data_IF_103001011175
#
_entry.id   IF_103001011175
#
_cell.length_a   1.000
_cell.length_b   1.000
_cell.length_c   1.000
_cell.angle_alpha   90.00
_cell.angle_beta   90.00
_cell.angle_gamma   90.00
#
_symmetry.space_group_name_H-M   'P 1'
#
loop_
_entity.id
_entity.type
_entity.pdbx_description
1 polymer ?
#
# COMPACT_ATOMS: atom_id res chain seq x y z
N UNK A 1 26.89 -27.55 4.79
CA UNK A 1 25.36 -26.86 5.67
C UNK A 1 24.91 -25.40 5.16
N UNK A 2 24.22 -25.85 3.92
CA UNK A 2 24.31 -23.95 3.80
C UNK A 2 22.67 -23.82 4.46
N UNK A 3 22.18 -23.48 5.61
CA UNK A 3 20.84 -23.04 6.14
C UNK A 3 20.25 -22.48 5.13
N UNK A 4 19.35 -22.79 4.25
CA UNK A 4 18.40 -22.36 3.60
C UNK A 4 17.77 -20.87 4.15
N UNK A 5 18.00 -19.58 3.50
CA UNK A 5 18.01 -18.38 4.35
C UNK A 5 16.48 -18.37 4.82
N UNK A 6 15.92 -18.47 5.93
CA UNK A 6 14.39 -18.71 6.42
C UNK A 6 13.14 -18.16 5.72
N UNK A 7 12.92 -18.61 4.73
CA UNK A 7 12.21 -18.34 3.66
C UNK A 7 10.98 -17.71 4.28
N UNK A 8 10.56 -17.10 3.45
CA UNK A 8 9.23 -16.25 3.87
C UNK A 8 8.34 -16.66 3.82
N UNK A 9 7.46 -17.03 4.89
CA UNK A 9 6.86 -18.70 4.48
C UNK A 9 4.97 -18.01 4.16
N UNK A 10 4.62 -19.27 3.66
CA UNK A 10 3.03 -19.04 2.63
C UNK A 10 2.00 -18.07 4.02
N UNK A 11 2.00 -18.37 4.94
CA UNK A 11 1.27 -17.50 5.90
C UNK A 11 1.08 -15.80 5.88
N UNK A 12 2.49 -15.53 5.73
CA UNK A 12 2.14 -14.11 5.67
C UNK A 12 2.34 -13.29 4.49
N UNK A 13 2.75 -14.12 3.45
CA UNK A 13 2.34 -13.98 1.88
C UNK A 13 1.02 -13.94 1.89
N UNK A 14 0.61 -14.65 1.76
CA UNK A 14 -1.30 -14.86 1.52
C UNK A 14 -2.04 -14.36 2.45
N UNK A 15 -1.75 -13.96 3.77
CA UNK A 15 -2.40 -12.52 5.16
C UNK A 15 -2.45 -11.67 4.20
N UNK A 16 -1.04 -10.99 3.99
CA UNK A 16 -0.25 -10.02 4.23
C UNK A 16 -0.98 -9.32 2.25
N UNK A 17 -0.94 -10.11 1.39
CA UNK A 17 -1.63 -10.09 -0.11
C UNK A 17 -3.07 -10.03 -0.02
N UNK A 18 -3.87 -11.26 1.13
CA UNK A 18 -5.50 -10.93 0.94
C UNK A 18 -5.60 -9.18 1.43
N UNK A 19 -4.65 -9.04 2.40
CA UNK A 19 -5.05 -7.86 3.07
C UNK A 19 -5.11 -6.82 2.18
N UNK A 20 -4.05 -6.15 1.66
CA UNK A 20 -3.38 -5.60 0.33
C UNK A 20 -4.50 -6.01 -0.85
N UNK A 21 -5.15 -6.68 -0.67
CA UNK A 21 -5.73 -6.92 -2.02
C UNK A 21 -7.36 -6.43 -1.60
N UNK A 22 -7.84 -6.33 -0.11
CA UNK A 22 -9.34 -6.21 0.13
C UNK A 22 -8.84 -4.76 0.53
N UNK A 23 -7.89 -4.08 1.22
CA UNK A 23 -7.97 -2.77 1.33
C UNK A 23 -7.76 -2.44 -0.11
N UNK A 24 -7.29 -2.28 -1.02
CA UNK A 24 -7.46 -1.39 -2.34
C UNK A 24 -9.02 -1.92 -3.21
N UNK A 25 -9.85 -2.96 -2.71
CA UNK A 25 -11.18 -3.32 -3.31
C UNK A 25 -12.09 -1.88 -3.26
N UNK A 26 -11.94 -1.60 -2.02
CA UNK A 26 -12.81 -0.15 -1.72
C UNK A 26 -12.31 0.80 -2.27
N UNK A 27 -11.01 1.00 -2.27
CA UNK A 27 -10.75 2.93 -3.19
C UNK A 27 -10.66 2.32 -4.66
N UNK A 28 -10.90 1.14 -5.26
CA UNK A 28 -11.30 0.89 -6.67
C UNK A 28 -12.84 0.73 -7.26
N UNK A 29 -13.35 0.52 -6.57
CA UNK A 29 -14.70 0.64 -6.31
C UNK A 29 -15.24 2.34 -6.18
N UNK A 30 -14.78 2.70 -5.27
CA UNK A 30 -15.35 4.28 -5.18
C UNK A 30 -14.69 4.95 -6.56
N UNK A 31 -13.38 4.74 -6.88
CA UNK A 31 -13.16 5.71 -8.03
C UNK A 31 -13.52 5.18 -9.96
N UNK A 32 -14.05 3.78 -9.29
CA UNK A 32 -15.25 3.10 -10.26
C UNK A 32 -16.91 3.82 -10.82
N UNK A 33 -17.33 3.82 -9.29
CA UNK A 33 -18.68 5.12 -9.34
C UNK A 33 -18.15 6.66 -9.88
N UNK A 34 -16.81 7.34 -9.49
CA UNK A 34 -16.61 8.20 -9.71
C UNK A 34 -16.76 8.31 -11.28
N UNK A 35 -15.72 7.43 -12.02
CA UNK A 35 -15.64 7.24 -13.52
C UNK A 35 -17.09 7.23 -14.30
N UNK A 36 -18.06 6.52 -13.59
CA UNK A 36 -18.95 6.36 -14.30
C UNK A 36 -20.23 6.03 -13.35
N UNK A 37 -20.69 7.48 -12.72
CA UNK A 37 -21.47 7.88 -11.85
C UNK A 37 -22.86 7.54 -11.96
N UNK A 38 -23.37 6.12 -11.52
CA UNK A 38 -25.00 5.84 -11.50
C UNK A 38 -26.00 7.11 -11.91
N UNK A 39 -27.00 6.58 -12.47
CA UNK A 39 -28.43 7.79 -13.27
C UNK A 39 -28.60 8.47 -11.51
N UNK A 40 -28.60 9.59 -11.42
CA UNK A 40 -28.83 10.17 -10.51
C UNK A 40 -28.10 10.88 -8.87
N UNK A 41 -26.96 10.20 -9.36
CA UNK A 41 -25.64 10.31 -8.43
C UNK A 41 -25.48 11.55 -8.29
N UNK A 42 -24.98 12.53 -7.25
CA UNK A 42 -23.78 13.50 -7.10
C UNK A 42 -22.73 13.21 -6.78
N UNK A 43 -22.08 13.29 -7.48
CA UNK A 43 -20.20 12.98 -7.10
C UNK A 43 -19.55 13.65 -5.85
N UNK A 44 -20.58 14.26 -4.94
CA UNK A 44 -20.24 14.57 -3.61
C UNK A 44 -20.98 14.02 -2.44
N UNK A 45 -21.61 12.65 -3.00
CA UNK A 45 -22.07 11.60 -2.02
C UNK A 45 -21.33 10.67 -2.19
N UNK A 46 -20.86 10.19 -2.97
CA UNK A 46 -20.09 8.09 -3.68
C UNK A 46 -18.52 8.47 -2.84
N UNK A 47 -17.68 9.24 -2.18
CA UNK A 47 -16.63 9.41 -1.72
C UNK A 47 -16.38 9.86 0.01
N UNK A 48 -17.66 10.26 0.27
CA UNK A 48 -17.49 10.36 1.66
C UNK A 48 -17.71 9.73 2.92
N UNK A 49 -17.89 8.67 2.47
CA UNK A 49 -18.56 7.93 3.64
C UNK A 49 -17.03 7.61 4.56
N UNK A 50 -17.01 8.35 5.76
CA UNK A 50 -15.55 8.36 6.44
C UNK A 50 -15.45 6.65 6.80
N UNK A 51 -16.42 5.51 6.96
CA UNK A 51 -16.33 4.25 7.47
C UNK A 51 -15.22 3.41 6.35
N UNK A 52 -15.34 3.55 4.75
CA UNK A 52 -14.91 3.41 3.92
C UNK A 52 -13.48 3.31 3.69
N UNK A 53 -13.31 4.58 4.15
CA UNK A 53 -12.01 5.36 3.70
C UNK A 53 -11.24 4.44 4.93
N UNK A 54 -11.74 4.74 6.46
CA UNK A 54 -11.04 4.04 7.20
C UNK A 54 -10.90 2.90 7.84
N UNK A 55 -11.91 2.09 7.30
CA UNK A 55 -11.41 0.52 6.99
C UNK A 55 -10.60 0.18 5.93
N UNK A 56 -10.52 1.08 4.77
CA UNK A 56 -9.11 1.00 3.94
C UNK A 56 -8.00 0.83 4.24
N UNK A 57 -7.84 1.98 5.34
CA UNK A 57 -6.64 2.33 5.74
C UNK A 57 -6.27 1.26 6.73
N UNK A 58 -6.91 1.30 7.37
CA UNK A 58 -6.74 -0.30 8.39
C UNK A 58 -6.18 -1.44 7.66
N UNK A 59 -6.75 -1.72 6.90
CA UNK A 59 -6.43 -3.04 6.02
C UNK A 59 -5.18 -3.04 5.16
N UNK A 60 -4.79 -1.50 4.80
CA UNK A 60 -3.42 -1.31 4.50
C UNK A 60 -2.43 -1.11 5.48
N UNK A 61 -2.71 -0.75 6.85
CA UNK A 61 -1.75 -0.58 7.56
C UNK A 61 -1.46 -1.91 8.01
N UNK A 62 -2.43 -3.02 8.33
CA UNK A 62 -2.53 -4.09 8.77
C UNK A 62 -1.44 -4.90 7.34
N UNK A 63 -2.00 -4.96 6.35
CA UNK A 63 -1.36 -5.75 5.52
C UNK A 63 0.49 -5.58 5.30
N UNK A 64 1.10 -4.18 5.47
CA UNK A 64 2.07 -3.59 5.59
C UNK A 64 2.81 -3.98 6.82
N UNK A 65 2.33 -4.39 7.94
CA UNK A 65 2.58 -4.64 9.46
C UNK A 65 2.79 -6.40 8.65
N UNK A 66 2.12 -6.70 8.68
CA UNK A 66 1.79 -8.34 8.13
C UNK A 66 3.44 -8.91 7.51
N UNK A 67 3.49 -7.98 6.35
CA UNK A 67 4.63 -7.97 4.98
C UNK A 67 5.79 -7.96 5.93
N UNK A 68 5.76 -7.19 6.55
CA UNK A 68 6.86 -6.64 7.39
C UNK A 68 7.45 -7.52 8.44
N UNK A 69 6.50 -7.33 9.53
CA UNK A 69 6.94 -8.54 10.66
C UNK A 69 6.59 -10.27 10.45
N UNK A 70 5.79 -10.12 9.30
CA UNK A 70 5.43 -11.70 9.58
C UNK A 70 4.24 -12.68 10.45
N UNK A 71 3.73 -13.56 10.35
CA UNK A 71 2.34 -13.79 10.99
C UNK A 71 3.36 -15.26 11.82
N UNK A 72 2.23 -15.72 13.05
CA UNK A 72 2.52 -17.07 13.78
C UNK A 72 4.10 -17.65 13.40
N UNK A 73 5.48 -16.56 13.60
CA UNK A 73 6.76 -17.31 14.14
C UNK A 73 7.24 -17.06 12.62
N UNK A 74 6.81 -16.73 11.35
CA UNK A 74 7.03 -16.52 10.01
C UNK A 74 8.01 -15.46 10.12
N UNK A 75 8.99 -15.21 9.74
CA UNK A 75 9.66 -14.44 9.27
C UNK A 75 9.11 -13.36 7.95
N UNK A 76 9.16 -12.05 8.26
CA UNK A 76 8.28 -10.99 7.05
C UNK A 76 9.67 -10.83 6.06
N UNK A 77 8.81 -10.43 4.91
CA UNK A 77 9.35 -9.78 3.74
C UNK A 77 11.04 -8.24 4.02
N UNK A 78 10.33 -8.64 5.15
CA UNK A 78 12.20 -7.57 5.98
C UNK A 78 13.17 -8.30 6.60
N UNK A 79 12.60 -9.54 6.63
CA UNK A 79 13.14 -10.57 7.64
C UNK A 79 13.48 -10.01 8.57
N UNK A 80 15.03 -10.41 9.14
CA UNK A 80 15.08 -10.25 10.45
C UNK A 80 15.72 -8.73 10.41
N UNK A 81 15.78 -7.62 9.79
CA UNK A 81 16.29 -6.04 9.73
C UNK A 81 15.16 -5.49 10.20
N UNK A 82 15.70 -4.64 11.67
CA UNK A 82 15.00 -3.87 11.96
C UNK A 82 14.81 -2.46 11.40
N UNK A 83 15.73 -2.17 10.73
CA UNK A 83 15.20 -1.10 9.70
C UNK A 83 14.62 -1.33 8.42
N UNK A 84 14.66 -2.50 8.05
CA UNK A 84 13.41 -2.81 6.87
C UNK A 84 12.20 -2.77 7.76
N UNK A 85 11.84 -3.18 8.99
CA UNK A 85 10.72 -3.19 9.50
C UNK A 85 9.99 -1.69 9.41
N UNK A 86 10.82 -0.94 10.03
CA UNK A 86 10.52 0.49 10.53
C UNK A 86 9.92 0.95 9.09
N UNK A 87 11.05 0.92 7.88
CA UNK A 87 10.39 1.79 6.50
C UNK A 87 8.90 1.10 5.95
N UNK A 88 8.46 -0.26 6.37
CA UNK A 88 7.37 -0.34 6.18
C UNK A 88 6.46 0.13 7.14
N UNK A 89 6.89 0.33 7.80
CA UNK A 89 5.66 0.78 9.13
C UNK A 89 5.51 2.32 8.63
N UNK A 90 6.55 2.84 8.36
CA UNK A 90 6.82 4.11 7.53
C UNK A 90 5.92 4.75 6.21
N UNK A 91 6.38 3.57 5.82
CA UNK A 91 5.33 3.13 4.12
C UNK A 91 3.75 3.16 4.73
N UNK A 92 3.50 2.16 5.56
CA UNK A 92 2.13 1.87 5.94
C UNK A 92 1.40 3.11 6.25
N UNK A 93 2.06 4.50 7.25
CA UNK A 93 1.20 5.36 8.11
C UNK A 93 1.11 6.45 6.58
N UNK A 94 2.26 6.71 5.88
CA UNK A 94 2.96 7.59 4.99
C UNK A 94 1.48 7.58 3.39
N UNK A 95 1.42 6.37 3.26
CA UNK A 95 0.10 5.62 2.60
C UNK A 95 -0.99 6.19 2.93
N UNK A 96 -1.24 5.80 4.46
CA UNK A 96 -2.46 6.12 4.70
C UNK A 96 -2.84 7.76 5.36
N UNK A 97 -1.89 8.38 5.24
CA UNK A 97 -1.88 9.89 5.51
C UNK A 97 -2.34 10.74 3.63
N UNK A 98 -1.64 9.63 2.85
CA UNK A 98 -1.59 10.66 1.47
C UNK A 98 -3.29 9.78 0.71
N UNK A 99 -3.22 9.00 1.14
CA UNK A 99 -4.69 8.90 0.23
C UNK A 99 -6.13 9.69 1.08
N UNK A 100 -5.41 10.19 2.18
CA UNK A 100 -6.64 10.95 2.47
C UNK A 100 -8.17 10.31 3.46
N UNK A 101 -7.35 9.04 3.85
CA UNK A 101 -8.32 8.69 4.80
C UNK A 101 -8.21 9.28 6.67
N UNK A 102 -6.84 10.34 6.62
CA UNK A 102 -7.55 11.09 7.45
C UNK A 102 -8.33 12.32 7.01
N UNK A 103 -9.28 12.39 7.46
CA UNK A 103 -10.05 13.66 7.47
C UNK A 103 -8.77 15.07 7.48
N UNK A 104 -8.72 15.34 6.32
CA UNK A 104 -7.94 17.09 6.31
C UNK A 104 -8.59 17.95 6.87
N UNK A 105 -9.11 18.97 7.32
CA UNK A 105 -10.03 19.78 8.05
C UNK A 105 -10.29 20.73 6.09
N UNK A 106 -11.65 20.48 6.44
CA UNK A 106 -12.64 20.74 4.61
C UNK A 106 -12.68 22.32 4.86
N UNK A 107 -11.47 23.01 3.60
CA UNK A 107 -11.37 23.94 3.39
C UNK A 107 -12.81 24.92 3.61
N UNK A 108 -12.96 25.27 4.57
CA UNK A 108 -14.43 25.97 5.00
C UNK A 108 -13.88 27.48 4.48
N UNK A 109 -15.17 28.05 4.27
CA UNK A 109 -15.17 29.87 3.90
C UNK A 109 -14.65 30.35 5.16
N UNK A 110 -13.06 30.74 5.36
CA UNK A 110 -12.86 31.31 6.51
C UNK A 110 -10.91 30.58 7.05
N UNK A 111 -10.63 29.85 6.83
CA UNK A 111 -9.67 28.73 6.71
C UNK A 111 -8.09 30.01 6.45
N UNK A 112 -7.03 30.48 7.48
CA UNK A 112 -6.19 31.77 7.08
C UNK A 112 -5.79 30.84 5.56
N UNK A 113 -5.03 31.73 4.86
CA UNK A 113 -3.88 31.21 4.35
C UNK A 113 -2.35 30.70 4.82
N UNK A 114 -2.08 31.13 6.25
CA UNK A 114 -1.20 30.15 6.69
C UNK A 114 -1.52 28.63 7.27
N UNK A 115 -2.55 28.87 7.18
CA UNK A 115 -3.35 27.45 7.84
C UNK A 115 -3.01 26.15 6.82
N UNK A 116 -3.84 26.87 5.25
CA UNK A 116 -3.46 26.48 4.13
C UNK A 116 -2.44 26.10 3.89
N UNK A 117 -1.64 26.94 3.96
CA UNK A 117 -0.16 27.02 3.42
C UNK A 117 0.99 25.73 4.27
N UNK A 118 0.69 25.63 5.41
CA UNK A 118 0.93 24.73 6.66
C UNK A 118 0.28 23.23 6.35
N UNK A 119 -0.59 23.07 6.01
CA UNK A 119 -1.56 21.89 5.31
C UNK A 119 -0.79 21.15 3.89
N UNK A 120 -0.61 21.89 3.32
CA UNK A 120 -0.17 22.03 1.37
C UNK A 120 1.52 21.27 1.94
N UNK A 121 2.24 21.83 2.91
CA UNK A 121 3.36 21.95 3.27
C UNK A 121 3.20 20.39 4.01
N UNK A 122 2.80 19.77 4.71
CA UNK A 122 2.76 18.49 5.65
C UNK A 122 2.51 17.65 4.11
N UNK A 123 1.25 17.86 3.67
CA UNK A 123 1.06 16.97 2.28
C UNK A 123 2.26 16.60 1.22
N UNK A 124 2.75 18.00 0.98
CA UNK A 124 4.06 17.42 0.98
C UNK A 124 5.14 16.98 1.45
N UNK A 125 5.54 17.00 2.38
CA UNK A 125 5.92 16.48 3.17
C UNK A 125 6.12 14.82 3.43
N UNK A 126 4.43 14.59 3.76
CA UNK A 126 3.94 12.99 3.60
C UNK A 126 4.25 12.25 2.57
N UNK A 127 3.67 12.81 0.86
CA UNK A 127 3.90 12.77 -0.27
C UNK A 127 5.68 12.07 -0.53
N UNK A 128 6.73 12.91 -0.03
CA UNK A 128 8.07 13.12 -0.61
C UNK A 128 8.03 11.78 0.25
N UNK A 129 8.27 11.37 1.37
CA UNK A 129 8.03 10.25 2.56
C UNK A 129 7.96 9.24 2.26
N UNK A 130 6.75 9.26 1.80
CA UNK A 130 5.91 7.95 1.04
C UNK A 130 6.60 7.64 -0.17
N UNK A 131 7.25 8.18 -1.03
CA UNK A 131 7.72 8.07 -2.17
C UNK A 131 9.06 7.19 -1.85
N UNK A 132 9.87 8.09 -0.69
CA UNK A 132 11.24 7.22 -0.71
C UNK A 132 11.00 5.91 -0.01
N UNK A 133 9.91 5.99 1.48
CA UNK A 133 9.56 5.01 2.03
C UNK A 133 9.15 3.35 0.89
N UNK A 134 8.68 3.75 -0.16
CA UNK A 134 8.27 2.68 -1.08
C UNK A 134 9.81 2.44 -2.39
N UNK A 135 10.11 3.08 -2.58
CA UNK A 135 11.42 2.62 -3.32
C UNK A 135 12.47 2.05 -2.47
N UNK A 136 12.82 2.24 -1.34
CA UNK A 136 13.36 1.36 -0.18
C UNK A 136 12.67 0.20 -0.31
N UNK A 137 11.37 0.20 0.18
CA UNK A 137 10.51 -1.18 0.72
C UNK A 137 10.47 -2.05 -1.16
N UNK A 138 10.73 -1.12 -2.40
CA UNK A 138 10.80 -1.60 -4.02
C UNK A 138 12.29 -2.59 -4.13
N UNK A 139 13.14 -1.88 -3.03
CA UNK A 139 14.34 -2.28 -3.34
C UNK A 139 14.66 -3.64 -2.40
N UNK A 140 14.15 -3.46 -0.89
CA UNK A 140 14.43 -4.36 -0.41
C UNK A 140 13.34 -5.87 -0.17
N UNK A 141 12.25 -5.44 -1.14
CA UNK A 141 11.41 -6.57 -1.88
C UNK A 141 12.10 -7.30 -2.61
N UNK A 142 12.64 -7.21 -4.04
CA UNK A 142 13.61 -7.59 -4.91
C UNK A 142 14.94 -8.17 -4.21
N UNK A 143 15.59 -7.22 -3.54
CA UNK A 143 17.23 -7.91 -2.81
C UNK A 143 16.81 -9.30 -2.14
N UNK A 144 15.77 -8.92 -1.55
CA UNK A 144 15.22 -10.51 -0.31
C UNK A 144 14.93 -11.87 -1.28
N UNK A 145 14.62 -11.40 -2.53
CA UNK A 145 14.27 -12.52 -3.42
C UNK A 145 13.17 -13.38 -3.08
N UNK A 146 12.48 -12.94 -2.00
CA UNK A 146 11.25 -13.41 -1.55
C UNK A 146 9.82 -13.64 -2.45
N UNK A 147 9.87 -13.13 -2.97
CA UNK A 147 9.13 -12.84 -4.09
C UNK A 147 9.17 -12.63 -5.38
N UNK A 148 8.75 -13.89 -6.08
CA UNK A 148 9.39 -14.42 -7.82
C UNK A 148 8.54 -14.32 -8.47
N UNK A 149 8.77 -14.04 -10.11
CA UNK A 149 8.03 -13.87 -10.91
C UNK A 149 7.11 -12.27 -11.05
N UNK A 150 6.31 -12.04 -11.49
CA UNK A 150 5.81 -10.97 -12.01
C UNK A 150 5.63 -10.06 -10.54
N UNK A 151 4.77 -11.23 -9.27
CA UNK A 151 5.44 -10.55 -8.07
C UNK A 151 6.09 -9.48 -7.62
N UNK A 152 7.39 -9.84 -7.88
CA UNK A 152 8.69 -9.38 -7.39
C UNK A 152 9.17 -7.72 -7.80
N UNK A 153 7.78 -7.48 -9.19
CA UNK A 153 7.82 -5.92 -9.90
C UNK A 153 6.75 -5.35 -8.90
N UNK A 154 6.45 -5.32 -8.25
CA UNK A 154 4.75 -5.29 -7.64
C UNK A 154 4.83 -3.89 -7.13
N UNK A 155 6.07 -3.87 -5.83
CA UNK A 155 6.30 -2.61 -5.09
C UNK A 155 7.19 -1.53 -6.24
N UNK A 156 8.04 -2.02 -7.03
CA UNK A 156 8.59 -1.26 -8.08
C UNK A 156 7.26 -0.40 -8.89
N UNK A 157 6.61 -1.10 -9.30
CA UNK A 157 5.41 -0.65 -10.01
C UNK A 157 4.49 0.35 -9.56
N UNK A 158 4.15 0.16 -8.28
CA UNK A 158 3.68 0.78 -7.39
C UNK A 158 4.61 2.34 -7.26
N UNK A 159 5.93 2.00 -6.97
CA UNK A 159 6.35 3.39 -6.91
C UNK A 159 7.00 3.91 -8.19
N UNK A 160 6.91 3.84 -9.08
CA UNK A 160 6.94 4.57 -10.56
C UNK A 160 5.72 5.18 -10.75
N UNK A 161 4.08 4.40 -10.67
CA UNK A 161 2.54 5.01 -11.17
C UNK A 161 2.76 6.06 -10.15
N UNK A 162 3.33 5.60 -8.91
CA UNK A 162 3.40 7.13 -7.52
C UNK A 162 3.77 8.02 -7.87
N UNK A 163 5.15 7.70 -8.30
CA UNK A 163 6.04 9.27 -8.91
C UNK A 163 5.31 9.92 -10.41
N UNK A 164 4.82 8.97 -11.28
CA UNK A 164 4.56 9.66 -12.20
C UNK A 164 2.98 10.43 -12.21
N UNK A 165 1.94 9.69 -11.36
CA UNK A 165 1.43 10.97 -10.89
C UNK A 165 1.32 11.80 -9.87
N UNK A 166 2.39 12.19 -9.01
CA UNK A 166 2.94 13.23 -8.41
C UNK A 166 3.94 14.24 -9.58
N UNK A 167 4.15 13.89 -10.43
CA UNK A 167 5.01 14.51 -11.38
C UNK A 167 3.81 15.12 -12.03
N UNK A 168 2.77 14.54 -12.49
CA UNK A 168 1.86 14.69 -13.09
C UNK A 168 0.88 15.77 -12.43
N UNK A 169 0.57 15.82 -11.18
CA UNK A 169 0.53 16.88 -10.05
C UNK A 169 0.81 18.10 -10.55
N UNK A 170 1.94 18.52 -11.08
CA UNK A 170 2.48 19.57 -11.26
C UNK A 170 2.70 20.33 -12.44
N UNK A 171 1.64 19.97 -13.51
CA UNK A 171 1.04 20.09 -14.68
C UNK A 171 0.12 21.12 -14.47
N UNK A 172 -0.81 22.10 -15.04
CA UNK A 172 -1.22 23.00 -15.13
C UNK A 172 -3.17 22.22 -15.60
N UNK A 173 -4.05 22.41 -14.40
CA UNK A 173 -5.08 22.14 -14.24
C UNK A 173 -5.92 21.69 -15.14
N UNK A 174 -6.14 21.88 -16.66
CA UNK A 174 -6.94 21.29 -17.55
C UNK A 174 -6.23 19.91 -17.99
N UNK A 175 -4.99 19.80 -18.06
CA UNK A 175 -4.27 18.65 -18.53
C UNK A 175 -4.07 17.52 -17.26
N UNK A 176 -4.61 17.62 -15.94
CA UNK A 176 -4.17 17.31 -15.14
C UNK A 176 -5.42 16.15 -14.52
N UNK A 177 -6.77 16.81 -14.96
CA UNK A 177 -7.58 16.28 -14.18
C UNK A 177 -7.36 14.57 -14.70
N UNK A 178 -7.34 14.38 -16.10
CA UNK A 178 -7.45 13.25 -16.92
C UNK A 178 -6.33 12.23 -16.62
N UNK A 179 -4.95 12.95 -16.39
CA UNK A 179 -3.68 12.18 -15.50
C UNK A 179 -4.20 11.22 -14.10
N UNK A 180 -4.83 12.80 -13.32
CA UNK A 180 -5.06 12.16 -12.15
C UNK A 180 -6.21 11.14 -12.17
N UNK A 181 -7.33 11.13 -13.13
CA UNK A 181 -8.57 10.48 -12.74
C UNK A 181 -7.57 9.17 -12.96
N UNK A 182 -7.18 8.99 -13.80
CA UNK A 182 -5.92 7.89 -14.43
C UNK A 182 -5.36 7.14 -13.40
N UNK A 183 -4.35 7.95 -12.45
CA UNK A 183 -3.89 7.99 -11.07
C UNK A 183 -4.56 7.36 -10.03
N UNK A 184 -6.01 7.73 -9.85
CA UNK A 184 -6.84 7.36 -9.04
C UNK A 184 -7.22 6.17 -9.57
N UNK A 185 -7.43 5.60 -10.58
CA UNK A 185 -7.63 4.25 -10.84
C UNK A 185 -6.33 3.07 -11.00
N UNK A 186 -5.54 4.14 -11.28
CA UNK A 186 -4.03 3.31 -11.60
C UNK A 186 -3.69 2.22 -10.23
N UNK A 187 -3.42 3.08 -9.49
CA UNK A 187 -2.91 3.00 -7.54
C UNK A 187 -3.66 1.99 -7.32
N UNK A 188 -4.50 2.40 -7.06
CA UNK A 188 -5.99 0.86 -6.70
C UNK A 188 -5.85 -0.37 -7.20
N UNK A 189 -5.67 -0.46 -8.11
CA UNK A 189 -6.00 -1.51 -9.14
C UNK A 189 -4.39 -2.35 -9.33
N UNK A 190 -3.23 -1.61 -9.59
CA UNK A 190 -2.31 -2.42 -8.85
C UNK A 190 -1.61 -2.55 -7.69
N UNK A 191 -2.42 -2.21 -6.94
CA UNK A 191 -2.35 -2.42 -4.92
C UNK A 191 -3.25 -3.48 -5.08
N UNK A 192 -4.18 -3.74 -5.79
CA UNK A 192 -5.36 -4.98 -5.96
C UNK A 192 -4.16 -6.44 -6.65
N UNK A 193 -3.86 -5.84 -7.75
CA UNK A 193 -2.91 -7.00 -8.44
C UNK A 193 -1.47 -7.47 -7.41
N UNK A 194 -1.01 -6.39 -6.24
CA UNK A 194 -0.17 -7.10 -5.88
C UNK A 194 -0.41 -7.61 -4.71
N UNK A 195 -1.54 -7.30 -4.20
CA UNK A 195 -2.69 -8.51 -3.23
C UNK A 195 -2.83 -9.51 -3.84
N UNK A 196 -3.45 -9.46 -5.31
CA UNK A 196 -3.51 -10.90 -5.49
C UNK A 196 -2.39 -11.81 -6.15
N UNK A 197 -0.80 -10.93 -6.39
CA UNK A 197 -0.09 -12.03 -6.58
C UNK A 197 0.60 -12.83 -5.17
N UNK A 198 0.67 -11.83 -4.74
CA UNK A 198 1.23 -12.04 -3.27
C UNK A 198 0.74 -13.31 -2.58
N UNK A 199 -1.10 -13.28 -2.27
CA UNK A 199 -1.65 -14.49 -1.92
C UNK A 199 -1.35 -15.77 -2.58
N UNK A 200 -1.70 -15.53 -4.13
CA UNK A 200 -1.66 -16.63 -5.24
C UNK A 200 0.13 -17.21 -4.91
N UNK A 201 1.23 -16.33 -4.90
CA UNK A 201 2.27 -16.89 -4.71
C UNK A 201 2.44 -18.16 -3.13
N UNK A 202 1.84 -17.08 -2.42
CA UNK A 202 1.97 -17.54 -0.61
C UNK A 202 0.40 -19.06 -0.62
N UNK A 203 0.12 -19.15 -1.53
CA UNK A 203 -1.31 -19.88 -1.68
C UNK A 203 -0.21 -21.65 -1.81
N UNK A 204 0.92 -21.09 -3.14
CA UNK A 204 1.33 -21.96 -4.38
C UNK A 204 2.93 -22.65 -3.07
N UNK A 205 3.12 -21.89 -2.09
CA UNK A 205 4.36 -22.17 -1.54
C UNK A 205 4.20 -23.14 -0.32
N UNK A 206 5.75 -24.22 -0.40
CA UNK A 206 5.48 -25.20 0.53
C UNK A 206 5.29 -24.86 1.93
N UNK A 207 4.46 -25.71 2.88
CA UNK A 207 4.26 -25.34 4.24
C UNK A 207 5.78 -25.70 4.47
N UNK A 208 6.46 -24.84 5.32
CA UNK A 208 7.31 -25.43 6.38
C UNK A 208 6.47 -26.04 7.20
N UNK A 209 7.72 -27.20 7.22
CA UNK A 209 7.31 -28.36 8.05
C UNK A 209 8.02 -28.05 9.42
N UNK A 210 7.39 -27.86 10.28
CA UNK A 210 7.88 -28.08 11.61
C UNK A 210 8.05 -28.93 12.13
N UNK A 211 9.69 -29.17 12.11
CA UNK A 211 10.55 -30.32 12.56
C UNK A 211 9.93 -31.03 13.94
N UNK A 212 9.58 -31.65 14.16
CA UNK A 212 8.89 -31.82 15.77
C UNK A 212 10.40 -31.43 16.24
N UNK A 213 10.39 -31.12 17.77
CA UNK A 213 11.65 -30.99 18.59
C UNK A 213 12.21 -32.66 18.69
N UNK A 214 13.17 -32.99 18.15
CA UNK A 214 13.58 -34.55 18.79
C UNK A 214 13.70 -34.10 20.11
N UNK A 215 12.61 -34.59 21.31
CA UNK A 215 13.50 -34.67 22.76
C UNK A 215 14.92 -35.34 21.89
N UNK A 216 15.86 -34.62 22.62
CA UNK A 216 17.45 -35.33 23.08
C UNK A 216 16.94 -36.16 24.40
N UNK A 217 16.73 -36.89 24.44
CA UNK A 217 17.09 -37.76 26.00
C UNK A 217 18.46 -38.05 26.32
#
# INVERSE_FOLDING_TARGET
MTSRPAGVSRATLSWGGAALAVSAVVPTLGEAFFLLPPPGTSWLYTLESPFFGTASAALLLIAYVLLAFGVRGETGVAGASRSARTVFVVLALTTTLTAGYVPLPAVTIGVSTPVLALAGVLLAVFQIVHVLALAVVAVLVVRAGVVTGLARWAFPALAVLTILVMVASRIPLPAAIGVWGAGLVAIPLVMLLTGVLFLVQGLRSPRAIEEPAVSAG
#
